data_IF_682948738037
#
_entry.id   IF_682948738037
#
_cell.length_a   1.000
_cell.length_b   1.000
_cell.length_c   1.000
_cell.angle_alpha   90.00
_cell.angle_beta   90.00
_cell.angle_gamma   90.00
#
_symmetry.space_group_name_H-M   'P 1'
#
loop_
_entity.id
_entity.type
_entity.pdbx_description
1 polymer ?
#
# COMPACT_ATOMS: atom_id res chain seq x y z
N UNK A 1 8.34 43.51 4.19
CA UNK A 1 8.65 42.27 3.95
C UNK A 1 9.41 41.27 4.11
N UNK A 2 8.45 40.24 5.10
CA UNK A 2 8.83 39.46 5.74
C UNK A 2 9.19 38.20 4.87
N UNK A 3 10.35 37.41 4.83
CA UNK A 3 10.87 36.59 4.61
C UNK A 3 9.85 35.00 5.07
N UNK A 4 9.79 34.75 4.14
CA UNK A 4 8.62 33.40 4.53
C UNK A 4 9.35 31.85 4.58
N UNK A 5 9.88 31.77 5.82
CA UNK A 5 11.20 30.85 6.12
C UNK A 5 10.29 29.46 5.09
N UNK A 6 10.80 28.60 4.41
CA UNK A 6 10.28 28.05 3.85
C UNK A 6 10.73 27.05 4.41
N UNK A 7 9.97 26.35 5.02
CA UNK A 7 10.17 24.66 5.58
C UNK A 7 10.70 23.88 4.74
N UNK A 8 11.51 23.50 4.45
CA UNK A 8 12.05 22.62 3.42
C UNK A 8 11.00 21.09 4.18
N UNK A 9 9.94 20.52 3.66
CA UNK A 9 9.58 19.23 3.78
C UNK A 9 10.48 18.51 3.81
N UNK A 10 11.66 17.86 4.10
CA UNK A 10 11.78 16.36 3.65
C UNK A 10 11.64 15.34 3.64
N UNK A 11 11.05 14.97 2.28
CA UNK A 11 10.90 13.13 2.70
C UNK A 11 11.79 12.21 3.25
N UNK A 12 11.17 11.95 4.49
CA UNK A 12 11.78 11.86 5.69
C UNK A 12 11.91 10.20 5.45
N UNK A 13 12.82 9.50 4.79
CA UNK A 13 12.78 7.95 4.76
C UNK A 13 12.10 7.03 6.09
N UNK A 14 11.31 6.21 5.72
CA UNK A 14 10.75 5.64 6.76
C UNK A 14 11.84 5.03 7.67
N UNK A 15 12.08 5.20 8.74
CA UNK A 15 12.75 4.59 9.91
C UNK A 15 12.47 3.32 10.26
N UNK A 16 13.62 2.70 9.45
CA UNK A 16 13.92 1.06 9.48
C UNK A 16 14.38 0.85 10.88
N UNK A 17 14.85 1.50 11.39
CA UNK A 17 15.90 1.17 12.72
C UNK A 17 14.67 1.30 14.57
N UNK A 18 13.30 1.26 14.06
CA UNK A 18 12.79 1.19 15.66
C UNK A 18 13.09 -0.04 15.83
N UNK A 19 13.90 -0.18 17.17
CA UNK A 19 14.31 -1.57 18.03
C UNK A 19 13.01 -1.77 18.45
N UNK A 20 12.06 -1.75 18.21
CA UNK A 20 10.72 -2.25 18.33
C UNK A 20 10.70 -3.89 18.28
N UNK A 21 10.28 -5.25 18.65
CA UNK A 21 10.33 -6.24 18.25
C UNK A 21 9.21 -6.35 17.53
N UNK A 22 9.60 -6.27 16.14
CA UNK A 22 9.03 -7.01 15.14
C UNK A 22 7.97 -8.36 15.15
N UNK A 23 6.73 -9.09 15.32
CA UNK A 23 6.87 -10.11 15.18
C UNK A 23 5.98 -10.06 13.73
N UNK A 24 6.82 -10.96 12.31
CA UNK A 24 6.20 -11.20 10.94
C UNK A 24 5.58 -12.37 11.00
N UNK A 25 3.99 -11.91 10.76
CA UNK A 25 3.28 -12.79 10.58
C UNK A 25 3.89 -14.18 9.53
N UNK A 26 3.20 -15.42 9.82
CA UNK A 26 3.87 -15.92 8.79
C UNK A 26 3.26 -16.23 7.37
N UNK A 27 4.02 -16.79 6.49
CA UNK A 27 3.71 -16.38 4.71
C UNK A 27 2.18 -17.59 4.83
N UNK A 28 1.15 -16.76 4.04
CA UNK A 28 0.30 -17.21 3.30
C UNK A 28 0.37 -17.61 2.05
N UNK A 29 0.87 -17.47 1.30
CA UNK A 29 1.48 -17.54 -0.06
C UNK A 29 2.99 -18.14 0.08
N UNK A 30 2.85 -19.31 -0.96
CA UNK A 30 4.49 -19.44 -1.51
C UNK A 30 4.80 -19.01 -2.34
N UNK A 31 5.00 -17.60 -2.48
CA UNK A 31 5.64 -17.41 -3.95
C UNK A 31 7.46 -16.88 -3.61
N UNK A 32 8.44 -17.38 -5.05
CA UNK A 32 9.63 -16.84 -4.54
C UNK A 32 10.18 -15.90 -4.28
N UNK A 33 11.17 -14.99 -4.26
CA UNK A 33 11.29 -13.93 -3.78
C UNK A 33 11.68 -13.31 -5.26
N UNK A 34 12.19 -14.50 -6.31
CA UNK A 34 12.33 -13.39 -7.29
C UNK A 34 11.16 -13.39 -8.48
N UNK A 35 10.44 -14.18 -7.96
CA UNK A 35 8.87 -14.08 -8.96
C UNK A 35 8.00 -12.72 -8.95
N UNK A 36 8.44 -12.19 -8.14
CA UNK A 36 7.82 -10.43 -7.52
C UNK A 36 8.61 -9.69 -8.61
N UNK A 37 8.05 -9.24 -9.59
CA UNK A 37 7.51 -7.91 -10.81
C UNK A 37 6.58 -7.03 -10.12
N UNK A 38 7.74 -5.99 -9.96
CA UNK A 38 6.53 -4.96 -9.21
C UNK A 38 6.60 -3.87 -10.35
N UNK A 39 5.61 -3.30 -10.23
CA UNK A 39 5.44 -2.06 -11.23
C UNK A 39 5.73 -0.89 -10.20
N UNK A 40 6.16 0.14 -10.48
CA UNK A 40 6.55 1.65 -9.72
C UNK A 40 5.67 2.31 -10.91
N UNK A 41 4.61 2.90 -10.68
CA UNK A 41 3.90 3.77 -11.28
C UNK A 41 4.54 5.25 -10.38
N UNK A 42 4.66 6.43 -11.18
CA UNK A 42 5.23 7.52 -10.76
C UNK A 42 3.49 8.53 -10.82
N UNK A 43 3.07 9.37 -9.89
CA UNK A 43 2.25 10.33 -10.39
C UNK A 43 2.02 11.06 -11.15
N UNK A 44 3.19 11.60 -11.46
CA UNK A 44 3.69 12.32 -12.59
C UNK A 44 4.99 12.13 -13.50
N UNK A 45 4.64 11.19 -14.54
CA UNK A 45 5.37 10.89 -15.29
C UNK A 45 5.96 12.15 -17.12
N UNK A 46 7.23 12.94 -16.71
CA UNK A 46 7.21 13.80 -17.81
C UNK A 46 7.76 12.89 -19.08
N UNK A 47 8.24 12.18 -18.78
CA UNK A 47 8.73 11.02 -19.99
C UNK A 47 7.77 10.43 -20.67
N UNK A 48 6.84 9.84 -20.43
CA UNK A 48 5.50 9.42 -20.33
C UNK A 48 4.77 10.10 -21.39
N UNK A 49 4.70 11.48 -20.77
CA UNK A 49 3.74 12.46 -21.05
C UNK A 49 4.73 12.96 -22.49
N UNK A 50 5.78 13.06 -22.64
CA UNK A 50 6.68 13.57 -24.31
C UNK A 50 6.51 12.32 -25.00
N UNK A 51 6.53 11.45 -24.88
CA UNK A 51 6.44 9.87 -25.54
C UNK A 51 5.35 9.41 -25.95
N UNK A 52 4.10 10.79 -25.91
CA UNK A 52 2.81 10.46 -26.10
C UNK A 52 2.48 11.89 -26.91
N UNK A 53 3.47 12.96 -26.84
CA UNK A 53 3.14 13.97 -27.53
C UNK A 53 2.97 15.04 -26.42
N UNK A 54 3.23 15.10 -25.51
CA UNK A 54 3.06 16.15 -24.75
C UNK A 54 4.49 16.74 -23.71
N UNK A 55 5.05 17.63 -24.84
CA UNK A 55 6.01 17.77 -24.02
C UNK A 55 6.02 19.44 -22.92
N UNK A 56 5.57 18.93 -21.90
CA UNK A 56 5.19 20.01 -21.11
C UNK A 56 5.78 20.13 -19.42
N UNK A 57 6.71 19.53 -19.26
CA UNK A 57 7.72 19.57 -18.31
C UNK A 57 8.21 20.71 -18.35
N UNK A 58 8.74 21.96 -18.99
CA UNK A 58 9.54 22.81 -18.96
C UNK A 58 8.83 23.94 -18.22
N UNK A 59 6.77 23.50 -18.85
CA UNK A 59 5.33 25.35 -18.27
C UNK A 59 5.53 24.69 -16.55
N UNK A 60 6.10 23.37 -15.99
CA UNK A 60 6.13 23.42 -14.46
C UNK A 60 7.36 23.64 -13.53
N UNK A 61 8.46 23.02 -14.26
CA UNK A 61 9.93 23.68 -13.87
C UNK A 61 10.24 25.01 -13.64
N UNK A 62 9.75 25.72 -15.11
CA UNK A 62 9.88 27.49 -14.79
C UNK A 62 8.81 27.78 -13.56
N UNK A 63 7.03 27.23 -13.21
CA UNK A 63 6.96 27.81 -12.49
C UNK A 63 7.56 27.33 -10.90
N UNK A 64 8.57 26.29 -10.43
CA UNK A 64 9.41 26.13 -9.43
C UNK A 64 8.55 24.53 -8.95
N UNK A 65 7.75 23.93 -9.38
CA UNK A 65 6.84 22.96 -9.12
C UNK A 65 7.89 21.61 -9.22
N UNK A 66 8.81 21.76 -9.38
CA UNK A 66 9.48 20.62 -9.02
C UNK A 66 9.80 19.83 -7.86
N UNK A 67 9.87 20.61 -6.91
CA UNK A 67 9.79 19.91 -5.71
C UNK A 67 8.68 19.10 -4.99
N UNK A 68 7.60 19.58 -5.77
CA UNK A 68 6.21 19.16 -5.61
C UNK A 68 5.79 18.14 -6.20
N UNK A 69 6.76 17.70 -7.31
CA UNK A 69 6.38 16.68 -8.32
C UNK A 69 7.40 15.68 -7.51
N UNK A 70 8.43 15.85 -6.77
CA UNK A 70 9.79 15.21 -6.27
C UNK A 70 8.74 14.78 -5.36
N UNK A 71 8.06 15.40 -4.27
CA UNK A 71 7.36 14.86 -3.37
C UNK A 71 5.68 13.50 -3.94
N UNK A 72 5.30 14.01 -4.90
CA UNK A 72 4.00 13.45 -5.26
C UNK A 72 4.66 12.06 -5.42
N UNK A 73 5.63 11.76 -6.14
CA UNK A 73 6.38 10.74 -6.70
C UNK A 73 7.22 10.00 -5.50
N UNK A 74 7.48 10.38 -4.35
CA UNK A 74 7.89 9.83 -3.33
C UNK A 74 9.10 8.83 -3.16
N UNK A 75 9.70 8.31 -2.10
CA UNK A 75 10.29 7.35 -1.88
C UNK A 75 9.23 5.99 -2.15
N UNK A 76 10.09 5.00 -3.11
CA UNK A 76 9.18 3.82 -3.54
C UNK A 76 9.57 2.61 -2.54
N UNK A 77 9.02 1.53 -1.29
CA UNK A 77 9.59 0.53 -0.86
C UNK A 77 9.75 -1.11 -1.28
N UNK A 78 9.99 -1.26 -2.72
CA UNK A 78 10.53 -2.24 -3.43
C UNK A 78 10.18 -3.63 -2.76
N UNK A 79 10.91 -3.65 -1.38
CA UNK A 79 11.42 -4.74 -0.67
C UNK A 79 10.55 -4.85 0.54
N UNK A 80 9.60 -3.81 1.19
CA UNK A 80 8.70 -3.90 2.01
C UNK A 80 7.72 -4.15 1.53
N UNK A 81 7.36 -4.14 0.22
CA UNK A 81 5.91 -4.53 -0.36
C UNK A 81 6.66 -6.16 -0.65
N UNK A 82 7.30 -6.83 -1.23
CA UNK A 82 7.50 -7.98 -1.55
C UNK A 82 7.84 -8.81 0.06
N UNK A 83 7.96 -8.27 1.35
CA UNK A 83 8.22 -9.04 2.45
C UNK A 83 6.94 -8.47 3.03
N UNK A 84 6.12 -8.09 2.72
CA UNK A 84 4.30 -7.99 3.17
C UNK A 84 3.31 -8.55 2.50
N UNK A 85 3.59 -8.92 0.82
CA UNK A 85 2.52 -9.54 0.38
C UNK A 85 2.31 -10.95 0.36
N UNK A 86 3.43 -11.99 0.51
CA UNK A 86 3.21 -13.37 0.81
C UNK A 86 2.45 -13.67 2.28
N UNK A 87 2.46 -12.38 3.22
CA UNK A 87 2.21 -12.38 4.72
C UNK A 87 0.37 -12.10 4.61
N UNK A 88 -0.04 -11.39 3.68
CA UNK A 88 -1.12 -10.57 3.82
C UNK A 88 -2.56 -12.33 3.49
N UNK A 89 -3.44 -11.73 4.11
CA UNK A 89 -4.14 -12.30 4.20
C UNK A 89 -5.36 -11.99 3.17
N UNK A 90 -6.11 -12.28 2.26
CA UNK A 90 -6.80 -11.79 1.35
C UNK A 90 -8.05 -12.96 1.22
N UNK A 91 -9.66 -12.34 2.13
CA UNK A 91 -10.64 -12.96 2.42
C UNK A 91 -11.36 -12.51 1.43
N UNK A 92 -11.86 -13.56 0.04
CA UNK A 92 -12.21 -13.16 -0.51
C UNK A 92 -13.93 -13.46 -0.29
N UNK A 93 -15.19 -13.16 -0.82
CA UNK A 93 -16.53 -13.07 -0.57
C UNK A 93 -16.93 -14.33 -0.21
N UNK A 94 -16.42 -15.55 -1.13
CA UNK A 94 -16.47 -17.18 -0.61
C UNK A 94 -16.63 -17.17 0.01
N UNK A 95 -14.75 -16.87 0.60
CA UNK A 95 -14.15 -17.30 2.07
C UNK A 95 -14.71 -16.96 3.20
N UNK A 96 -15.45 -15.86 3.21
CA UNK A 96 -16.24 -15.08 3.85
C UNK A 96 -17.51 -16.66 4.44
N UNK A 97 -17.98 -16.34 3.59
CA UNK A 97 -19.30 -16.75 3.35
C UNK A 97 -19.03 -18.17 3.71
N UNK A 98 -18.33 -19.15 3.66
CA UNK A 98 -18.09 -20.51 3.51
C UNK A 98 -17.43 -20.25 5.18
N UNK A 99 -16.77 -19.53 5.63
CA UNK A 99 -16.41 -19.06 6.64
C UNK A 99 -17.63 -18.85 7.82
N UNK A 100 -18.60 -18.29 7.84
CA UNK A 100 -20.05 -17.61 8.53
C UNK A 100 -20.62 -18.95 8.30
N UNK A 101 -20.85 -19.77 7.12
CA UNK A 101 -21.91 -21.24 7.06
C UNK A 101 -21.27 -22.01 8.31
N UNK A 102 -19.98 -22.19 8.24
CA UNK A 102 -19.14 -23.20 9.02
C UNK A 102 -19.41 -22.72 10.80
N UNK A 103 -19.24 -21.50 10.53
CA UNK A 103 -19.55 -21.07 12.29
C UNK A 103 -21.08 -21.15 12.65
N UNK A 104 -22.26 -20.87 11.55
CA UNK A 104 -23.15 -21.47 12.00
C UNK A 104 -23.81 -22.88 12.27
N UNK A 105 -22.61 -23.28 11.62
CA UNK A 105 -23.20 -24.81 11.83
C UNK A 105 -22.82 -25.51 12.99
N UNK A 106 -21.44 -24.85 13.40
CA UNK A 106 -20.55 -25.20 14.74
C UNK A 106 -21.65 -25.12 15.64
N UNK A 107 -23.00 -24.67 16.37
CA UNK A 107 -23.46 -24.18 16.76
C UNK A 107 -25.05 -23.35 16.18
N UNK A 108 -25.76 -24.39 15.62
CA UNK A 108 -26.70 -23.73 14.77
C UNK A 108 -28.36 -23.25 15.41
N UNK A 109 -28.41 -23.52 16.89
CA UNK A 109 -29.15 -23.42 17.74
C UNK A 109 -28.80 -21.47 18.22
N UNK A 110 -27.90 -21.38 18.60
CA UNK A 110 -27.22 -20.21 19.07
C UNK A 110 -26.68 -19.35 18.19
N UNK A 111 -26.14 -20.00 17.02
CA UNK A 111 -25.81 -18.86 15.96
C UNK A 111 -26.51 -18.53 14.47
N UNK A 112 -27.26 -19.10 14.68
CA UNK A 112 -27.85 -18.79 13.41
C UNK A 112 -29.08 -17.42 13.69
N UNK A 113 -28.52 -17.03 12.30
CA UNK A 113 -29.29 -15.02 12.11
C UNK A 113 -28.11 -14.15 13.37
N UNK A 114 -27.62 -14.64 13.98
CA UNK A 114 -26.47 -13.49 13.84
C UNK A 114 -25.43 -12.91 12.76
N UNK A 115 -24.82 -11.60 13.33
CA UNK A 115 -24.23 -11.32 12.10
C UNK A 115 -22.93 -11.82 12.21
N UNK A 116 -21.93 -11.68 11.05
CA UNK A 116 -21.09 -11.90 11.14
C UNK A 116 -19.83 -11.40 12.33
N UNK A 117 -19.68 -10.27 12.93
CA UNK A 117 -19.44 -9.81 14.06
C UNK A 117 -19.90 -9.89 15.03
N UNK A 118 -21.16 -10.31 15.15
CA UNK A 118 -21.46 -11.26 16.52
C UNK A 118 -20.97 -12.33 16.28
N UNK A 119 -20.23 -12.91 15.46
CA UNK A 119 -19.44 -14.37 15.73
C UNK A 119 -18.47 -14.59 15.29
N UNK A 120 -18.17 -13.21 15.91
CA UNK A 120 -16.39 -13.05 15.71
C UNK A 120 -15.64 -13.16 14.58
N UNK A 121 -16.47 -13.04 13.86
CA UNK A 121 -16.17 -13.04 11.84
C UNK A 121 -15.57 -11.19 11.69
N UNK A 122 -14.46 -11.69 10.92
CA UNK A 122 -14.00 -10.34 10.41
C UNK A 122 -14.37 -9.84 8.89
#
# INVERSE_FOLDING_TARGET
MEELSSSQQQNLPLNSQSGASFFAKGKTMDINYNDFDLVIEQAVDFEALKVNGFDVEKFFIDQGWSKFFDLLNGPVYPILVKDFWPRCKIVDKVEADREYALKVAEDVENNKGKTREQLGLK
#
